data_IF_534699694753
#
_entry.id   IF_534699694753
#
_cell.length_a   1.000
_cell.length_b   1.000
_cell.length_c   1.000
_cell.angle_alpha   90.00
_cell.angle_beta   90.00
_cell.angle_gamma   90.00
#
_symmetry.space_group_name_H-M   'P 1'
#
loop_
_entity.id
_entity.type
_entity.pdbx_description
1 polymer ?
#
# COMPACT_ATOMS: atom_id res chain seq x y z
N UNK A 1 10.62 32.73 23.25
CA UNK A 1 10.44 30.87 22.87
C UNK A 1 9.73 29.90 23.67
N UNK A 2 9.12 30.71 24.17
CA UNK A 2 7.88 29.77 25.36
C UNK A 2 6.51 29.37 24.95
N UNK A 3 6.41 29.28 23.51
CA UNK A 3 4.79 28.95 22.82
C UNK A 3 5.16 27.89 21.70
N UNK A 4 6.28 26.80 21.97
CA UNK A 4 6.24 25.44 21.33
C UNK A 4 6.18 24.33 22.05
N UNK A 5 5.47 24.84 23.45
CA UNK A 5 4.79 22.97 24.11
C UNK A 5 3.48 22.96 24.74
N UNK A 6 2.13 23.85 23.90
CA UNK A 6 1.37 23.80 24.47
C UNK A 6 0.23 22.89 23.65
N UNK A 7 0.58 22.66 22.25
CA UNK A 7 -0.47 21.97 22.00
C UNK A 7 -0.19 20.42 21.00
N UNK A 8 0.98 19.79 21.65
CA UNK A 8 1.40 18.06 21.21
C UNK A 8 0.49 17.42 22.36
N UNK A 9 -1.19 17.68 22.78
CA UNK A 9 -1.75 16.90 23.11
C UNK A 9 -1.84 15.83 22.19
N UNK A 10 -0.96 14.99 21.19
CA UNK A 10 -1.15 14.03 20.61
C UNK A 10 -2.08 13.11 20.84
N UNK A 11 -3.71 13.12 20.06
CA UNK A 11 -4.16 11.92 19.84
C UNK A 11 -3.28 10.80 19.55
N UNK A 12 -2.81 9.67 19.91
CA UNK A 12 -1.61 8.54 20.44
C UNK A 12 -2.07 7.53 19.32
N UNK A 13 -2.79 8.33 18.17
CA UNK A 13 -4.06 7.31 17.23
C UNK A 13 -3.20 7.07 15.84
N UNK A 14 -3.62 6.13 14.64
CA UNK A 14 -3.09 5.83 13.41
C UNK A 14 -3.73 7.08 12.97
N UNK A 15 -4.57 7.80 13.18
CA UNK A 15 -5.63 8.42 12.46
C UNK A 15 -5.69 10.06 12.50
N UNK A 16 -3.90 10.52 13.48
CA UNK A 16 -3.81 11.21 14.06
C UNK A 16 -2.57 11.51 13.40
N UNK A 17 -1.66 10.27 12.94
CA UNK A 17 -0.37 10.29 12.20
C UNK A 17 -0.81 10.92 10.79
N UNK A 18 -2.29 10.38 10.07
CA UNK A 18 -2.48 10.61 8.78
C UNK A 18 -3.18 11.73 8.80
N UNK A 19 -4.07 12.36 9.35
CA UNK A 19 -4.12 13.64 9.55
C UNK A 19 -3.62 14.26 10.14
N UNK A 20 -2.18 14.77 9.87
CA UNK A 20 -1.28 15.74 10.29
C UNK A 20 -1.14 16.43 10.72
N UNK A 21 -2.25 17.45 10.15
CA UNK A 21 -2.70 18.95 9.93
C UNK A 21 -4.04 19.02 10.65
N UNK A 22 -4.21 17.96 11.46
CA UNK A 22 -5.49 18.59 12.06
C UNK A 22 -6.53 18.29 11.45
N UNK A 23 -7.32 17.69 9.99
CA UNK A 23 -8.10 17.70 9.80
C UNK A 23 -8.20 16.49 8.66
N UNK A 24 -9.90 16.04 9.05
CA UNK A 24 -10.21 14.65 8.74
C UNK A 24 -9.69 13.97 6.97
N UNK A 25 -9.38 13.81 6.28
CA UNK A 25 -9.08 13.26 5.05
C UNK A 25 -9.46 11.81 4.98
N UNK A 26 -11.46 11.56 4.90
CA UNK A 26 -11.24 10.42 4.79
C UNK A 26 -11.26 9.29 3.33
N UNK A 27 -10.77 10.13 2.13
CA UNK A 27 -11.24 9.86 1.34
C UNK A 27 -9.90 9.30 0.91
N UNK A 28 -8.61 9.89 1.15
CA UNK A 28 -7.55 9.99 1.01
C UNK A 28 -6.70 8.77 1.86
N UNK A 29 -7.33 8.93 3.07
CA UNK A 29 -6.92 7.80 4.36
C UNK A 29 -7.39 6.91 3.86
N UNK A 30 -8.46 6.07 2.90
CA UNK A 30 -8.95 5.52 2.36
C UNK A 30 -8.46 4.73 1.63
N UNK A 31 -7.91 5.63 0.52
CA UNK A 31 -6.66 5.12 -0.42
C UNK A 31 -5.65 4.64 -0.30
N UNK A 32 -5.10 5.60 0.80
CA UNK A 32 -3.62 4.97 1.21
C UNK A 32 -3.82 3.26 1.94
N UNK A 33 -4.96 3.45 3.07
CA UNK A 33 -5.31 2.25 3.40
C UNK A 33 -5.17 0.86 2.45
N UNK A 34 -6.17 1.34 1.65
CA UNK A 34 -6.31 0.34 0.50
C UNK A 34 -5.33 -0.13 -0.22
N UNK A 35 -4.16 0.85 -0.55
CA UNK A 35 -2.89 0.38 -1.13
C UNK A 35 -2.30 0.47 -0.52
N UNK A 36 -2.11 -0.06 1.05
CA UNK A 36 -1.28 -0.52 2.16
C UNK A 36 -2.10 -2.57 2.00
N UNK A 37 -3.33 -2.11 2.00
CA UNK A 37 -3.38 -3.59 2.20
C UNK A 37 -3.34 -4.86 0.76
N UNK A 38 -3.84 -4.05 -0.82
CA UNK A 38 -3.14 -4.56 -1.74
C UNK A 38 -1.76 -4.82 -1.72
N UNK A 39 -0.98 -3.94 -1.45
CA UNK A 39 0.19 -4.66 -1.07
C UNK A 39 0.92 -5.01 -0.21
N UNK A 40 0.70 -5.67 0.68
CA UNK A 40 0.17 -6.79 1.85
C UNK A 40 -0.09 -7.88 0.91
N UNK A 41 -1.51 -8.23 0.64
CA UNK A 41 -2.07 -9.04 -0.43
C UNK A 41 -0.78 -9.60 -1.74
N UNK A 42 -0.47 -8.78 -2.08
CA UNK A 42 0.16 -8.68 -3.30
C UNK A 42 1.84 -9.66 -2.74
N UNK A 43 1.95 -9.02 -1.78
CA UNK A 43 3.42 -9.31 -1.17
C UNK A 43 3.15 -11.04 -0.50
N UNK A 44 2.17 -11.11 0.49
CA UNK A 44 1.96 -11.90 0.80
C UNK A 44 2.04 -13.38 -0.35
N UNK A 45 0.74 -12.90 -1.34
CA UNK A 45 0.40 -14.30 -2.48
C UNK A 45 1.69 -14.46 -3.22
N UNK A 46 2.76 -13.37 -3.42
CA UNK A 46 3.96 -13.61 -4.25
C UNK A 46 5.27 -14.66 -3.40
N UNK A 47 4.99 -13.90 -1.80
CA UNK A 47 6.06 -14.85 -1.37
C UNK A 47 5.54 -16.90 -1.11
N UNK A 48 4.12 -16.78 -0.92
CA UNK A 48 3.27 -17.75 -1.16
C UNK A 48 3.82 -19.08 -2.51
N UNK A 49 3.89 -18.12 -3.77
CA UNK A 49 3.99 -18.51 -4.54
C UNK A 49 5.61 -19.03 -4.99
N UNK A 50 6.42 -18.26 -4.39
CA UNK A 50 7.57 -18.29 -4.35
C UNK A 50 7.92 -19.40 -3.35
N UNK A 51 7.52 -19.72 -2.62
CA UNK A 51 8.00 -20.66 -1.10
C UNK A 51 7.19 -22.33 -1.95
N UNK A 52 6.79 -22.10 -3.12
CA UNK A 52 6.24 -23.17 -3.42
C UNK A 52 4.79 -23.85 -2.35
N UNK A 53 4.50 -22.80 -1.87
CA UNK A 53 3.19 -23.67 -0.89
C UNK A 53 1.66 -23.44 -1.60
N UNK A 54 1.66 -22.74 -2.54
CA UNK A 54 0.24 -22.51 -3.58
C UNK A 54 0.66 -21.59 -4.35
N UNK A 55 0.26 -21.99 -5.76
CA UNK A 55 0.02 -21.48 -6.79
C UNK A 55 -0.60 -20.02 -6.42
N UNK A 56 -0.10 -18.81 -6.69
CA UNK A 56 -0.98 -17.52 -6.98
C UNK A 56 -0.57 -16.67 -7.18
N UNK A 57 0.45 -16.88 -8.46
CA UNK A 57 0.74 -15.89 -9.18
C UNK A 57 -0.32 -15.33 -9.71
N UNK A 58 -1.12 -15.40 -9.90
CA UNK A 58 -2.26 -14.39 -10.64
C UNK A 58 -2.57 -13.72 -9.97
N UNK A 59 -2.81 -13.86 -8.59
CA UNK A 59 -3.37 -12.73 -7.62
C UNK A 59 -2.35 -12.41 -6.63
N UNK A 60 -1.32 -12.43 -7.39
CA UNK A 60 0.44 -11.83 -6.98
C UNK A 60 0.39 -10.22 -7.71
N UNK A 61 0.21 -10.94 -8.76
CA UNK A 61 0.39 -10.14 -10.10
C UNK A 61 -0.78 -9.16 -10.15
N UNK A 62 -2.07 -9.81 -10.64
CA UNK A 62 -3.09 -8.70 -10.73
C UNK A 62 -2.70 -7.24 -9.30
N UNK A 63 -3.01 -7.89 -8.07
CA UNK A 63 -3.46 -7.63 -6.80
C UNK A 63 -1.87 -6.44 -6.91
N UNK A 64 -1.00 -6.96 -6.64
CA UNK A 64 0.13 -6.20 -6.92
C UNK A 64 0.02 -4.90 -8.12
N UNK A 65 -0.56 -5.54 -9.38
CA UNK A 65 -0.63 -3.84 -10.45
C UNK A 65 -1.61 -3.31 -9.60
N UNK A 66 -2.64 -3.54 -8.81
CA UNK A 66 -3.96 -2.62 -8.76
C UNK A 66 -3.61 -1.66 -7.71
N UNK A 67 -2.89 -2.47 -6.44
CA UNK A 67 -2.04 -1.87 -5.69
C UNK A 67 -0.80 -0.74 -5.82
N UNK A 68 0.12 -1.46 -7.20
CA UNK A 68 0.99 0.01 -7.85
C UNK A 68 0.05 1.39 -8.65
N UNK A 69 -0.82 0.92 -9.11
CA UNK A 69 -1.57 1.68 -9.78
C UNK A 69 -2.48 2.50 -8.58
N UNK A 70 -2.70 1.97 -7.56
CA UNK A 70 -3.85 3.06 -6.24
C UNK A 70 -2.65 3.61 -5.81
N UNK A 71 -1.58 3.03 -5.16
CA UNK A 71 -0.04 3.82 -4.60
C UNK A 71 0.03 4.63 -5.06
N UNK A 72 0.56 4.64 -6.25
CA UNK A 72 1.35 5.27 -7.34
C UNK A 72 0.29 6.83 -7.56
N UNK A 73 -0.88 6.61 -7.63
CA UNK A 73 -2.24 7.53 -7.70
C UNK A 73 -2.44 8.64 -6.16
N UNK A 74 -2.40 7.82 -5.57
CA UNK A 74 -2.46 7.95 -4.07
C UNK A 74 -1.22 9.15 -4.06
N UNK A 75 -0.61 8.97 -3.91
CA UNK A 75 0.98 10.13 -3.88
C UNK A 75 0.31 11.41 -4.48
N UNK A 76 -0.32 11.69 -5.18
CA UNK A 76 -0.63 12.83 -6.44
C UNK A 76 -1.99 13.88 -5.64
N UNK A 77 -2.33 12.71 -4.83
CA UNK A 77 -3.82 13.39 -4.10
C UNK A 77 -3.92 13.38 -2.60
N UNK A 78 -2.52 12.60 -2.05
CA UNK A 78 -2.37 12.94 -0.29
C UNK A 78 -2.16 14.25 0.12
N UNK A 79 -2.91 14.47 0.69
CA UNK A 79 -3.30 15.82 1.47
C UNK A 79 -2.14 15.95 3.00
N UNK A 80 -1.48 15.16 3.22
CA UNK A 80 -0.09 14.62 4.26
C UNK A 80 0.57 14.09 3.99
N UNK A 81 1.63 14.07 5.24
CA UNK A 81 2.86 13.16 5.03
C UNK A 81 2.83 11.72 4.95
N UNK A 82 1.71 12.00 6.29
CA UNK A 82 1.56 10.32 7.04
C UNK A 82 1.23 9.29 6.16
N UNK A 83 0.06 9.96 4.66
CA UNK A 83 -0.81 9.09 3.92
C UNK A 83 0.25 9.14 2.66
N UNK A 84 1.19 9.66 2.51
CA UNK A 84 2.17 9.48 1.14
C UNK A 84 3.30 8.51 2.28
N UNK A 85 4.16 8.63 3.40
CA UNK A 85 4.56 7.64 4.06
C UNK A 85 3.88 5.86 3.29
N UNK A 86 2.88 6.37 4.26
CA UNK A 86 1.99 4.86 3.79
C UNK A 86 1.89 4.14 2.39
N UNK A 87 1.64 5.22 1.55
CA UNK A 87 1.28 5.04 0.30
C UNK A 87 2.37 4.70 -0.09
N UNK A 88 3.97 4.94 0.02
CA UNK A 88 5.33 4.35 -0.38
C UNK A 88 5.36 2.96 0.11
N UNK A 89 5.30 2.49 1.60
CA UNK A 89 5.08 1.38 1.94
C UNK A 89 4.36 0.68 1.19
N UNK A 90 2.82 0.55 0.90
CA UNK A 90 1.87 0.43 0.01
C UNK A 90 2.23 -0.21 -1.43
N UNK A 91 3.30 0.93 -2.26
CA UNK A 91 3.78 0.65 -3.40
C UNK A 91 4.85 -0.36 -3.62
N UNK A 92 5.34 -0.17 -2.62
CA UNK A 92 6.80 -1.01 -2.30
C UNK A 92 6.72 -2.59 -2.13
N UNK A 93 5.77 -2.98 -0.93
CA UNK A 93 5.05 -4.28 -1.07
C UNK A 93 4.55 -4.71 -2.14
N UNK A 94 3.55 -3.71 -2.95
CA UNK A 94 2.49 -3.99 -3.73
C UNK A 94 3.34 -4.24 -5.19
N UNK A 95 4.63 -3.63 -5.51
CA UNK A 95 5.54 -3.90 -6.45
C UNK A 95 6.49 -5.37 -6.41
N UNK A 96 6.87 -5.82 -5.09
CA UNK A 96 7.58 -6.35 -4.67
C UNK A 96 6.54 -8.02 -4.92
N UNK A 97 5.19 -7.86 -4.34
CA UNK A 97 4.24 -9.08 -4.87
C UNK A 97 4.21 -9.04 -6.30
N UNK A 98 4.07 -8.32 -7.42
CA UNK A 98 4.11 -8.37 -8.35
C UNK A 98 4.87 -8.68 -9.12
N UNK A 99 5.65 -8.47 -8.89
CA UNK A 99 7.28 -8.71 -9.74
C UNK A 99 7.47 -10.41 -9.11
N UNK A 100 7.12 -10.72 -8.06
CA UNK A 100 7.20 -12.06 -7.74
C UNK A 100 5.96 -12.89 -8.92
N UNK A 101 4.98 -12.62 -8.95
CA UNK A 101 3.94 -12.94 -9.63
C UNK A 101 4.63 -13.05 -11.17
N UNK A 102 4.81 -12.43 -11.33
CA UNK A 102 5.35 -11.98 -12.99
C UNK A 102 6.32 -13.14 -12.97
N UNK A 103 7.28 -13.33 -12.13
CA UNK A 103 8.48 -14.15 -12.08
C UNK A 103 8.12 -15.54 -12.09
N UNK A 104 6.85 -15.88 -11.52
CA UNK A 104 6.79 -17.52 -10.73
C UNK A 104 5.34 -17.89 -11.94
N UNK A 105 4.92 -16.73 -12.55
CA UNK A 105 4.28 -17.92 -13.71
C UNK A 105 3.29 -17.08 -14.39
N UNK A 106 3.22 -15.42 -14.08
CA UNK A 106 2.80 -14.24 -14.86
C UNK A 106 1.74 -14.11 -14.87
N UNK A 107 0.71 -12.79 -15.33
CA UNK A 107 -0.75 -12.40 -14.82
C UNK A 107 -1.48 -13.10 -15.66
N UNK A 108 -1.08 -13.82 -16.45
CA UNK A 108 -1.91 -14.99 -17.27
C UNK A 108 -1.74 -16.52 -17.34
N UNK A 109 -0.84 -16.97 -16.67
CA UNK A 109 -0.85 -18.59 -16.13
C UNK A 109 -0.99 -18.93 -17.55
N UNK A 110 -0.97 -18.78 -18.36
CA UNK A 110 -0.55 -19.94 -19.88
C UNK A 110 -2.39 -19.81 -20.18
N UNK A 111 -3.24 -18.80 -19.56
CA UNK A 111 -4.50 -18.84 -20.53
C UNK A 111 -4.49 -17.90 -21.73
N UNK A 112 -3.46 -17.21 -21.90
CA UNK A 112 -3.14 -16.14 -22.83
C UNK A 112 -2.41 -16.96 -24.30
N UNK A 113 -1.98 -18.23 -24.09
CA UNK A 113 -0.93 -18.96 -24.77
C UNK A 113 0.08 -19.04 -24.73
#
# INVERSE_FOLDING_TARGET
MAQAARTRQAAHGPRSFLNSDGKPHPRENGVAAAALLLGVVALLTGLLTQVEVADLHLVASWVGLAGVVAAGWGQYVSATLGERFLLVIGLGTAAFGMFLGFAYGGPFGGVLG
#
